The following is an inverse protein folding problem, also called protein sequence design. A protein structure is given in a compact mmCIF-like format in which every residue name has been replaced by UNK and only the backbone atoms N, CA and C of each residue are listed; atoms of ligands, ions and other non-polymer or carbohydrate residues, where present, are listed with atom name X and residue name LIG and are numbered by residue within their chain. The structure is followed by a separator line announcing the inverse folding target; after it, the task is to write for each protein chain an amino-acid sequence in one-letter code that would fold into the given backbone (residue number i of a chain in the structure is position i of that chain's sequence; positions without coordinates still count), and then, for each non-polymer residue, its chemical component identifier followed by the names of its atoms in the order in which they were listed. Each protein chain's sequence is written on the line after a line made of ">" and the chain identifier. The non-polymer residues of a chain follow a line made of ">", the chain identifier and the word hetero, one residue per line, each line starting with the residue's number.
data_IF_416340084749
#
_entry.id   IF_416340084749
#
_cell.length_a   1.000
_cell.length_b   1.000
_cell.length_c   1.000
_cell.angle_alpha   90.00
_cell.angle_beta   90.00
_cell.angle_gamma   90.00
#
_symmetry.space_group_name_H-M   'P 1'
#
loop_
_entity.id
_entity.type
_entity.pdbx_description
1 polymer ?
#
# COMPACT_ATOMS: atom_id res chain seq x y z
N UNK A 1 0.19 2.57 -21.34
CA UNK A 1 -0.30 3.28 -20.28
C UNK A 1 -0.05 2.11 -19.36
N UNK A 2 0.44 2.09 -18.54
CA UNK A 2 0.81 1.68 -17.30
C UNK A 2 -0.70 1.71 -16.82
N UNK A 3 -1.12 0.03 -16.90
CA UNK A 3 -2.31 -0.73 -16.27
C UNK A 3 -2.56 -0.35 -14.58
N UNK A 4 -3.76 -0.40 -13.94
CA UNK A 4 -3.85 -0.25 -12.76
C UNK A 4 -3.00 -1.41 -12.32
N UNK A 5 -2.89 -2.09 -12.08
CA UNK A 5 -2.10 -3.35 -11.98
C UNK A 5 -0.37 -3.18 -11.94
N UNK A 6 -0.04 -2.75 -12.92
CA UNK A 6 1.55 -2.68 -13.50
C UNK A 6 1.73 -1.30 -12.04
N UNK A 7 1.10 -0.51 -11.78
CA UNK A 7 1.12 0.58 -10.97
C UNK A 7 1.00 0.13 -9.53
N UNK A 8 0.14 -0.75 -8.94
CA UNK A 8 -0.20 -1.77 -7.80
C UNK A 8 1.10 -2.26 -7.72
N UNK A 9 1.88 -2.90 -8.73
CA UNK A 9 2.98 -3.76 -8.50
C UNK A 9 4.18 -2.96 -8.45
N UNK A 10 4.11 -1.91 -8.92
CA UNK A 10 5.04 -0.72 -8.55
C UNK A 10 5.36 -0.46 -7.30
N UNK A 11 4.31 -0.27 -6.34
CA UNK A 11 4.21 0.66 -5.22
C UNK A 11 4.49 -0.60 -4.55
N UNK A 12 3.74 -1.88 -4.68
CA UNK A 12 4.33 -3.03 -3.76
C UNK A 12 5.58 -3.49 -3.69
N UNK A 13 6.54 -3.39 -5.13
CA UNK A 13 7.66 -3.39 -4.73
C UNK A 13 8.37 -2.18 -3.93
N UNK A 14 8.32 -1.19 -4.06
CA UNK A 14 8.22 -0.10 -3.10
C UNK A 14 8.05 -0.41 -1.99
N UNK A 15 7.07 -0.92 -1.11
CA UNK A 15 7.25 -1.42 0.11
C UNK A 15 7.49 -2.84 0.54
N UNK A 16 7.79 -3.31 -0.33
CA UNK A 16 9.19 -4.63 -0.33
C UNK A 16 10.38 -4.35 0.07
N UNK A 17 11.14 -2.69 -0.31
CA UNK A 17 12.06 -2.30 -0.46
C UNK A 17 12.32 -1.16 0.44
N UNK A 18 10.97 -0.51 0.86
CA UNK A 18 11.46 0.70 1.70
C UNK A 18 11.62 -0.30 3.24
N UNK A 19 12.38 0.56 3.37
CA UNK A 19 13.05 0.63 4.95
C UNK A 19 11.24 0.61 6.10
N UNK A 20 10.74 2.28 5.74
CA UNK A 20 9.85 1.90 6.63
C UNK A 20 8.31 2.11 5.76
N UNK A 21 7.40 0.94 5.98
CA UNK A 21 6.20 0.60 4.75
C UNK A 21 5.61 1.57 5.35
N UNK A 22 5.35 1.86 6.46
CA UNK A 22 3.69 2.89 6.74
C UNK A 22 4.41 4.35 5.95
N UNK A 23 5.73 4.55 6.31
CA UNK A 23 5.75 5.98 5.45
C UNK A 23 5.91 6.11 4.02
N UNK A 24 6.40 4.82 3.86
CA UNK A 24 6.11 4.92 1.95
C UNK A 24 4.59 4.19 1.67
N UNK A 25 3.86 3.87 2.20
CA UNK A 25 2.45 4.27 1.99
C UNK A 25 1.91 5.75 1.92
N UNK A 26 2.48 6.42 2.65
CA UNK A 26 2.02 7.85 2.72
C UNK A 26 2.50 8.01 1.40
N UNK A 27 3.22 7.79 1.29
CA UNK A 27 4.12 9.09 -0.27
C UNK A 27 3.59 7.89 -1.23
N UNK A 28 2.57 6.79 -1.42
CA UNK A 28 1.86 6.23 -2.47
C UNK A 28 0.66 6.67 -2.43
N UNK A 29 0.39 7.36 -1.80
CA UNK A 29 -1.16 7.83 -1.55
C UNK A 29 -0.91 9.26 -1.66
N UNK A 30 0.07 9.94 -1.75
CA UNK A 30 0.37 11.30 -2.23
C UNK A 30 0.67 11.24 -3.51
N UNK A 31 1.53 10.30 -4.47
CA UNK A 31 1.96 9.79 -5.47
C UNK A 31 0.65 9.65 -6.48
N UNK A 32 -0.30 8.68 -5.64
CA UNK A 32 -1.50 8.65 -6.25
C UNK A 32 -2.61 9.22 -6.61
N UNK A 33 -2.62 10.20 -5.28
CA UNK A 33 -3.77 11.76 -5.49
C UNK A 33 -2.79 12.70 -6.86
N UNK A 34 -1.74 12.62 -7.28
CA UNK A 34 -1.12 13.31 -7.72
C UNK A 34 -0.89 12.90 -9.67
N UNK A 35 -1.05 11.76 -9.65
CA UNK A 35 -1.35 10.80 -11.00
C UNK A 35 -2.22 11.18 -11.57
N UNK A 36 -1.83 12.02 -12.86
CA UNK A 36 -2.45 12.40 -14.25
C UNK A 36 -2.22 11.79 -14.98
N UNK A 37 -3.22 11.09 -15.99
CA UNK A 37 -3.21 10.58 -16.72
C UNK A 37 -2.56 11.07 -18.45
N UNK A 38 -1.74 10.45 -18.99
CA UNK A 38 -0.60 11.37 -20.17
C UNK A 38 -1.92 11.64 -20.69
N UNK A 39 -2.67 10.42 -21.60
CA UNK A 39 -3.56 11.00 -22.68
C UNK A 39 -4.01 12.51 -22.36
N UNK A 40 -4.67 12.15 -21.63
CA UNK A 40 -5.88 13.85 -20.85
C UNK A 40 -5.40 14.71 -20.09
N UNK A 41 -4.19 14.35 -19.38
CA UNK A 41 -3.43 15.30 -19.19
C UNK A 41 -4.67 15.73 -17.27
N UNK A 42 -5.33 14.78 -17.40
CA UNK A 42 -6.23 15.20 -16.17
C UNK A 42 -5.92 14.40 -14.90
N UNK A 43 -6.41 14.69 -13.93
CA UNK A 43 -5.85 14.09 -12.36
C UNK A 43 -6.68 12.45 -12.78
N UNK A 44 -6.44 11.55 -12.05
CA UNK A 44 -7.10 10.26 -12.37
C UNK A 44 -8.23 10.05 -11.59
N UNK A 45 -9.02 9.48 -12.14
CA UNK A 45 -11.01 9.75 -11.48
C UNK A 45 -10.32 8.55 -10.29
N UNK A 46 -11.30 8.79 -8.94
CA UNK A 46 -11.50 8.17 -7.66
C UNK A 46 -11.59 6.66 -8.06
N UNK A 47 -12.01 6.49 -9.17
CA UNK A 47 -12.87 4.86 -9.85
C UNK A 47 -10.91 4.15 -9.56
N UNK A 48 -10.21 5.08 -10.65
CA UNK A 48 -8.70 4.52 -10.56
C UNK A 48 -8.18 4.50 -9.62
N UNK A 49 -7.92 5.37 -9.16
CA UNK A 49 -7.18 5.32 -7.35
C UNK A 49 -7.38 4.21 -6.96
N UNK A 50 -9.10 3.55 -6.40
CA UNK A 50 -9.36 2.86 -5.82
C UNK A 50 -9.09 1.60 -6.23
N UNK A 51 -9.38 1.48 -7.37
CA UNK A 51 -8.98 0.04 -8.13
C UNK A 51 -7.22 0.00 -7.94
N UNK A 52 -6.21 0.83 -8.21
CA UNK A 52 -4.82 0.39 -8.40
C UNK A 52 -4.52 0.50 -6.21
N UNK A 53 -5.27 0.82 -5.46
CA UNK A 53 -5.51 0.67 -4.35
C UNK A 53 -6.06 -1.03 -3.79
N UNK A 54 -6.57 -1.50 -4.53
CA UNK A 54 -7.33 -2.57 -4.37
C UNK A 54 -6.50 -3.68 -4.91
N UNK A 55 -5.78 -3.41 -5.99
CA UNK A 55 -4.74 -4.53 -6.42
C UNK A 55 -3.48 -4.35 -5.49
N UNK A 56 -3.07 -3.42 -5.15
CA UNK A 56 -2.41 -3.03 -3.97
C UNK A 56 -2.16 -3.94 -2.16
N UNK A 57 -3.60 -4.00 -2.08
CA UNK A 57 -4.09 -4.39 -1.34
C UNK A 57 -3.70 -6.53 -1.49
N UNK A 58 -4.27 -6.43 -2.55
CA UNK A 58 -4.46 -8.13 -3.32
C UNK A 58 -2.78 -8.99 -2.89
N UNK A 59 -1.92 -7.93 -3.30
CA UNK A 59 -0.68 -7.99 -2.95
C UNK A 59 -0.31 -8.26 -2.06
N UNK A 60 -0.52 -7.74 -0.98
CA UNK A 60 -0.08 -7.68 -0.04
C UNK A 60 -0.79 -8.57 1.05
N UNK A 61 -1.68 -8.84 0.89
CA UNK A 61 -2.58 -10.21 1.47
C UNK A 61 -1.57 -11.38 0.66
N UNK A 62 -1.46 -11.17 -0.39
CA UNK A 62 -0.70 -12.60 -0.93
C UNK A 62 0.93 -12.95 -0.40
N UNK A 63 1.12 -11.75 0.21
CA UNK A 63 2.66 -11.94 0.64
C UNK A 63 2.82 -11.88 2.04
N UNK A 64 3.34 -13.28 2.50
CA UNK A 64 3.09 -13.55 3.78
C UNK A 64 3.41 -13.23 5.48
N UNK A 65 4.75 -12.02 4.96
CA UNK A 65 5.48 -11.80 5.60
C UNK A 65 6.02 -9.58 5.29
N UNK A 66 5.58 -8.62 5.29
CA UNK A 66 5.87 -7.75 5.04
C UNK A 66 6.44 -6.92 6.61
N UNK A 67 5.62 -7.48 7.39
CA UNK A 67 5.79 -6.80 8.52
C UNK A 67 6.96 -7.19 9.37
N UNK A 68 7.00 -8.74 9.91
CA UNK A 68 8.13 -9.72 10.30
C UNK A 68 9.69 -9.11 9.66
N UNK A 69 9.87 -8.63 8.52
CA UNK A 69 11.33 -7.80 8.14
C UNK A 69 11.64 -6.63 9.46
N UNK A 70 10.60 -6.36 9.79
CA UNK A 70 10.51 -4.72 10.25
C UNK A 70 10.55 -4.80 11.95
N UNK A 71 10.36 -5.83 12.17
CA UNK A 71 10.11 -6.43 14.07
C UNK A 71 11.08 -6.44 14.55
N UNK A 72 12.71 -5.10 14.09
CA UNK A 72 13.52 -5.31 15.46
C UNK A 72 13.84 -4.26 15.71
N UNK A 73 12.72 -3.92 16.53
CA UNK A 73 12.61 -2.17 17.76
C UNK A 73 11.61 -2.09 18.50
N UNK A 74 11.03 -2.14 19.89
CA UNK A 74 10.69 -1.54 20.39
C UNK A 74 9.23 -1.83 20.09
N UNK A 75 8.54 -2.74 21.08
CA UNK A 75 8.38 -2.63 22.63
C UNK A 75 8.01 -4.34 22.63
N UNK A 76 7.98 -4.58 24.32
CA UNK A 76 7.47 -6.06 24.71
C UNK A 76 6.00 -5.56 25.27
N UNK A 77 5.59 -7.26 25.29
CA UNK A 77 4.19 -7.14 25.92
C UNK A 77 3.35 -7.99 25.35
N UNK A 78 2.83 -8.89 25.82
CA UNK A 78 1.44 -10.02 25.60
C UNK A 78 2.06 -11.26 24.85
N UNK A 79 1.57 -12.27 24.95
CA UNK A 79 1.77 -13.65 24.64
C UNK A 79 0.49 -13.79 23.80
N UNK A 80 1.05 -14.29 22.94
CA UNK A 80 -0.29 -15.15 21.83
C UNK A 80 -0.68 -14.90 20.23
N UNK A 81 -0.07 -15.96 19.58
CA UNK A 81 -0.01 -15.86 18.06
C UNK A 81 1.06 -15.31 17.16
N UNK A 82 1.74 -15.89 16.79
CA UNK A 82 2.57 -15.75 15.32
C UNK A 82 1.40 -15.22 14.44
N UNK A 83 0.68 -14.65 14.09
CA UNK A 83 0.42 -14.37 12.88
C UNK A 83 0.72 -13.47 12.15
N UNK A 84 1.28 -13.76 11.26
CA UNK A 84 2.10 -12.59 10.61
C UNK A 84 1.57 -12.33 9.32
N UNK A 85 0.66 -11.34 10.24
CA UNK A 85 -0.66 -10.66 9.86
C UNK A 85 0.29 -8.80 9.02
N UNK A 86 -0.24 -8.64 8.14
CA UNK A 86 0.32 -7.28 7.13
C UNK A 86 -0.83 -6.62 7.66
N UNK A 87 -2.10 -6.72 8.79
CA UNK A 87 -2.90 -5.99 9.81
C UNK A 87 -3.05 -4.49 9.19
N UNK A 88 -1.76 -4.34 10.26
CA UNK A 88 -1.42 -2.56 10.03
C UNK A 88 -1.54 -2.05 9.35
N UNK A 89 -0.60 -2.62 7.72
CA UNK A 89 -0.58 -2.20 6.50
C UNK A 89 -1.86 -2.15 6.00
N UNK A 90 -2.60 -3.44 5.97
CA UNK A 90 -4.08 -3.35 5.08
C UNK A 90 -5.13 -2.02 6.27
N UNK A 91 -4.96 -1.53 7.32
CA UNK A 91 -5.98 -0.76 7.16
C UNK A 91 -5.61 0.66 7.32
N UNK A 92 -3.92 0.61 7.36
CA UNK A 92 -3.53 2.03 6.75
C UNK A 92 -4.29 2.42 4.93
N UNK A 93 -3.95 0.95 4.45
CA UNK A 93 -4.59 1.02 2.90
C UNK A 93 -6.20 1.25 2.79
N UNK A 94 -6.80 1.04 4.04
CA UNK A 94 -8.58 0.70 4.11
C UNK A 94 -8.74 2.21 4.23
N UNK A 95 -8.04 2.64 5.16
CA UNK A 95 -8.25 4.10 5.27
C UNK A 95 -8.05 4.82 4.42
N UNK A 96 -6.70 4.56 3.51
CA UNK A 96 -6.43 5.46 2.18
C UNK A 96 -7.79 5.17 1.11
N UNK A 97 -8.37 4.12 1.02
CA UNK A 97 -9.23 4.29 0.41
C UNK A 97 -10.41 4.68 0.48
N UNK A 98 -10.91 4.69 1.82
CA UNK A 98 -12.04 5.99 2.56
C UNK A 98 -12.28 7.12 1.86
N UNK A 99 -10.79 7.52 2.02
CA UNK A 99 -10.34 9.13 2.16
C UNK A 99 -10.05 9.34 0.34
N UNK A 100 -10.00 8.67 -0.46
CA UNK A 100 -9.79 8.85 -2.12
C UNK A 100 -11.02 9.68 -2.24
N UNK A 101 -10.63 10.98 -1.94
CA UNK A 101 -11.93 11.81 -3.03
C UNK A 101 -11.84 12.01 -4.68
#
# INVERSE_FOLDING_TARGET
>A
MATSKERALEYFNRLLKANNPKLELQKIYTDLNNLIYTASKKPIDRSTKVEILEELEHLIRQTPSLEERHNYGTYDSIRGTTASDNSDILDVISAMKKRAE
#
